data_IF_887096481890
#
_entry.id   IF_887096481890
#
_cell.length_a   1.000
_cell.length_b   1.000
_cell.length_c   1.000
_cell.angle_alpha   90.00
_cell.angle_beta   90.00
_cell.angle_gamma   90.00
#
_symmetry.space_group_name_H-M   'P 1'
#
loop_
_entity.id
_entity.type
_entity.pdbx_description
1 polymer ?
#
# COMPACT_ATOMS: atom_id res chain seq x y z
N UNK A 1 -22.75 8.53 -1.20
CA UNK A 1 -21.81 7.91 -2.30
C UNK A 1 -20.37 8.24 -2.19
N UNK A 2 -19.52 7.46 -1.39
CA UNK A 2 -17.99 7.92 -1.03
C UNK A 2 -17.28 7.85 -2.89
N UNK A 3 -17.05 8.82 -3.01
CA UNK A 3 -16.50 9.47 -4.38
C UNK A 3 -14.75 9.04 -3.76
N UNK A 4 -14.16 7.99 -4.15
CA UNK A 4 -12.39 7.39 -3.54
C UNK A 4 -11.85 8.73 -3.98
N UNK A 5 -11.68 10.00 -4.97
CA UNK A 5 -11.03 10.77 -5.19
C UNK A 5 -11.87 11.59 -5.79
N UNK A 6 -11.79 13.24 -5.57
CA UNK A 6 -12.94 14.16 -5.85
C UNK A 6 -12.24 15.29 -6.09
N UNK A 7 -12.27 15.89 -7.57
CA UNK A 7 -11.49 17.53 -7.58
C UNK A 7 -12.58 18.41 -6.85
N UNK A 8 -11.53 19.11 -5.94
CA UNK A 8 -12.15 20.83 -5.20
C UNK A 8 -12.16 21.51 -5.96
N UNK A 9 -13.28 22.80 -6.10
CA UNK A 9 -12.83 23.84 -7.02
C UNK A 9 -11.95 25.00 -6.35
N UNK A 10 -10.71 24.89 -6.28
CA UNK A 10 -10.12 25.31 -5.87
C UNK A 10 -8.53 25.63 -6.69
N UNK A 11 -7.31 26.56 -6.99
CA UNK A 11 -7.02 26.81 -8.20
C UNK A 11 -5.21 26.89 -7.13
N UNK A 12 -4.56 26.18 -7.35
CA UNK A 12 -3.39 25.98 -6.74
C UNK A 12 -2.29 27.59 -6.80
N UNK A 13 -2.24 28.45 -5.98
CA UNK A 13 -1.10 29.44 -6.47
C UNK A 13 0.35 29.17 -7.02
N UNK A 14 0.88 29.15 -8.00
CA UNK A 14 1.84 28.87 -8.50
C UNK A 14 2.90 28.65 -7.55
N UNK A 15 3.45 29.20 -6.25
CA UNK A 15 4.65 29.11 -5.33
C UNK A 15 4.16 27.92 -4.02
N UNK A 16 2.79 27.72 -3.90
CA UNK A 16 1.41 26.80 -2.60
C UNK A 16 2.64 25.25 -2.80
N UNK A 17 3.26 24.64 -3.35
CA UNK A 17 3.84 23.37 -3.01
C UNK A 17 5.22 23.96 -2.30
N UNK A 18 6.03 24.82 -2.81
CA UNK A 18 7.28 25.28 -2.37
C UNK A 18 6.59 26.01 -0.56
N UNK A 19 5.87 26.77 -0.54
CA UNK A 19 5.67 27.04 0.80
C UNK A 19 5.01 25.79 2.01
N UNK A 20 4.35 25.14 1.33
CA UNK A 20 3.93 24.19 2.40
C UNK A 20 5.41 22.48 2.18
N UNK A 21 6.61 23.56 1.86
CA UNK A 21 7.82 22.07 2.00
C UNK A 21 8.09 21.09 0.85
N UNK A 22 7.18 21.37 -0.24
CA UNK A 22 7.80 20.46 -1.31
C UNK A 22 8.77 20.87 -2.26
N UNK A 23 10.05 20.46 -2.50
CA UNK A 23 11.05 20.55 -3.04
C UNK A 23 11.38 19.91 -4.29
N UNK A 24 10.42 18.92 -4.28
CA UNK A 24 10.78 18.23 -5.86
C UNK A 24 10.06 18.66 -6.97
N UNK A 25 10.46 18.07 -8.55
CA UNK A 25 10.48 18.42 -9.52
C UNK A 25 9.10 17.73 -10.44
N UNK A 26 8.27 16.77 -9.69
CA UNK A 26 7.73 15.86 -9.89
C UNK A 26 6.04 16.56 -10.38
N UNK A 27 5.15 16.18 -11.18
CA UNK A 27 4.13 17.16 -11.53
C UNK A 27 2.85 16.64 -10.54
N UNK A 28 3.18 16.03 -9.64
CA UNK A 28 1.66 15.26 -9.28
C UNK A 28 2.30 14.96 -7.49
N UNK A 29 2.13 15.98 -6.23
CA UNK A 29 2.66 15.74 -4.83
C UNK A 29 1.30 15.84 -3.86
N UNK A 30 1.15 15.07 -3.23
CA UNK A 30 -0.16 15.04 -2.18
C UNK A 30 0.82 15.25 -0.49
N UNK A 31 -0.47 16.27 0.06
CA UNK A 31 0.42 16.27 1.69
C UNK A 31 -1.22 15.63 2.53
N UNK A 32 -0.89 15.20 3.35
CA UNK A 32 -1.86 14.43 4.85
C UNK A 32 -1.12 15.15 6.37
N UNK A 33 -1.62 15.40 6.91
CA UNK A 33 -1.69 14.93 8.35
C UNK A 33 -1.64 13.60 8.92
N UNK A 34 0.11 13.71 9.42
CA UNK A 34 0.38 12.83 10.59
C UNK A 34 -0.19 12.99 11.96
N UNK A 35 -1.00 12.16 12.51
CA UNK A 35 -1.32 12.53 13.30
C UNK A 35 -0.81 11.79 14.91
N UNK A 36 -0.01 10.69 14.37
CA UNK A 36 1.21 10.29 15.32
C UNK A 36 2.24 11.22 15.67
N UNK A 37 2.70 12.32 14.79
CA UNK A 37 3.86 12.72 14.82
C UNK A 37 3.76 14.23 14.65
N UNK A 38 1.87 14.31 14.56
CA UNK A 38 1.46 15.76 14.68
C UNK A 38 2.11 16.78 13.45
N UNK A 39 2.46 16.16 12.23
CA UNK A 39 3.42 17.17 11.67
C UNK A 39 2.62 16.72 10.33
N UNK A 40 2.17 18.16 9.40
CA UNK A 40 2.32 17.86 7.72
C UNK A 40 3.67 17.23 6.89
N UNK A 41 3.03 16.01 6.48
CA UNK A 41 3.90 15.10 5.59
C UNK A 41 3.34 15.23 4.11
N UNK A 42 4.28 15.03 3.12
CA UNK A 42 4.24 15.16 1.49
C UNK A 42 4.89 14.06 1.20
N UNK A 43 4.11 13.39 -0.33
CA UNK A 43 4.93 12.46 -0.55
C UNK A 43 4.77 13.28 -2.24
N UNK A 44 5.20 12.49 -3.37
CA UNK A 44 4.98 12.40 -4.62
C UNK A 44 4.97 11.17 -5.30
N UNK A 45 4.99 10.08 -4.40
CA UNK A 45 5.27 8.43 -4.90
C UNK A 45 6.79 8.55 -4.88
N UNK A 46 7.52 8.55 -4.54
CA UNK A 46 9.04 8.44 -4.80
C UNK A 46 9.94 9.59 -3.77
N UNK A 47 9.48 10.27 -3.37
CA UNK A 47 10.29 11.17 -2.53
C UNK A 47 8.96 11.57 -1.45
N UNK A 48 9.36 10.78 -0.16
CA UNK A 48 8.06 11.21 1.18
C UNK A 48 9.21 12.26 2.18
N UNK A 49 8.31 13.47 2.60
CA UNK A 49 8.74 14.25 3.44
C UNK A 49 8.35 15.02 4.50
N UNK A 50 8.69 16.15 5.47
CA UNK A 50 8.26 16.52 6.07
C UNK A 50 7.93 18.15 5.55
N UNK A 51 6.38 18.29 5.35
CA UNK A 51 5.76 19.56 4.99
C UNK A 51 6.01 21.03 6.10
N UNK A 52 5.30 22.06 5.43
CA UNK A 52 5.31 23.08 6.69
C UNK A 52 4.01 23.52 7.19
N UNK A 53 3.88 22.75 8.61
CA UNK A 53 2.69 22.67 9.48
C UNK A 53 2.13 24.38 9.47
N UNK A 54 2.99 25.52 9.85
CA UNK A 54 2.62 27.00 9.71
C UNK A 54 1.80 26.88 8.28
N UNK A 55 2.51 27.14 7.47
CA UNK A 55 1.98 27.21 6.07
C UNK A 55 0.93 26.16 5.70
N UNK A 56 0.90 25.25 6.40
CA UNK A 56 -0.64 24.32 6.03
C UNK A 56 -1.48 24.81 6.64
N UNK A 57 -1.78 25.10 8.04
CA UNK A 57 -2.68 25.98 8.91
C UNK A 57 -3.05 27.30 7.92
N UNK A 58 -2.41 28.12 7.62
CA UNK A 58 -2.83 29.22 7.36
C UNK A 58 -3.67 29.05 5.82
N UNK A 59 -3.02 28.04 5.19
CA UNK A 59 -3.93 27.69 4.09
C UNK A 59 -4.86 26.68 4.14
N UNK A 60 -5.34 26.33 5.12
CA UNK A 60 -6.43 25.20 5.37
C UNK A 60 -7.64 26.82 6.47
N UNK A 61 -7.10 27.75 6.81
CA UNK A 61 -7.59 28.47 7.57
C UNK A 61 -8.29 29.94 6.44
N UNK A 62 -7.66 29.90 5.06
CA UNK A 62 -7.51 30.67 4.52
C UNK A 62 -9.36 31.08 3.93
N UNK A 63 -9.62 32.25 4.12
CA UNK A 63 -11.19 32.63 3.81
C UNK A 63 -11.35 32.10 2.83
N UNK A 64 -11.11 31.51 1.47
CA UNK A 64 -11.20 31.19 0.66
C UNK A 64 -11.04 29.71 0.30
N UNK A 65 -10.56 28.93 1.55
CA UNK A 65 -9.85 27.58 1.01
C UNK A 65 -10.78 26.75 2.08
N UNK A 66 -10.71 27.38 3.26
CA UNK A 66 -11.91 26.72 4.42
C UNK A 66 -13.05 26.31 3.97
N UNK A 67 -13.61 27.58 3.78
CA UNK A 67 -14.99 26.95 3.08
C UNK A 67 -15.35 25.40 2.28
N UNK A 68 -14.33 25.06 1.55
CA UNK A 68 -14.25 24.13 0.40
C UNK A 68 -13.38 23.01 1.14
N UNK A 69 -12.42 22.97 2.37
CA UNK A 69 -11.79 21.69 2.42
C UNK A 69 -12.34 21.36 4.22
N UNK A 70 -13.05 22.45 4.82
CA UNK A 70 -13.34 22.39 6.06
C UNK A 70 -14.44 20.68 5.75
N UNK A 71 -14.85 19.87 4.98
CA UNK A 71 -15.85 18.39 4.88
C UNK A 71 -14.83 17.54 4.87
N UNK A 72 -13.80 18.05 4.32
CA UNK A 72 -12.58 16.47 4.31
C UNK A 72 -11.77 16.66 5.90
N UNK A 73 -11.95 17.59 6.10
CA UNK A 73 -11.09 17.36 7.56
C UNK A 73 -9.55 16.64 7.33
N UNK A 74 -8.91 17.47 6.55
CA UNK A 74 -7.35 17.46 5.99
C UNK A 74 -6.33 17.55 7.60
N UNK A 75 -6.59 17.84 8.35
CA UNK A 75 -6.45 18.24 9.74
C UNK A 75 -5.90 16.92 10.68
N UNK A 76 -6.77 15.93 9.69
CA UNK A 76 -7.03 14.14 10.70
C UNK A 76 -6.26 13.19 9.22
N UNK A 77 -5.93 12.41 9.50
CA UNK A 77 -5.06 11.26 8.81
C UNK A 77 -6.07 10.45 7.38
N UNK A 78 -7.49 10.88 7.51
CA UNK A 78 -8.27 10.33 6.52
C UNK A 78 -7.97 10.42 5.14
N UNK A 79 -7.96 12.10 4.68
CA UNK A 79 -8.07 12.24 3.84
C UNK A 79 -6.67 13.23 3.01
N UNK A 80 -6.46 12.90 2.13
CA UNK A 80 -4.84 13.76 1.16
C UNK A 80 -5.29 14.52 0.63
N UNK A 81 -4.74 15.90 0.45
CA UNK A 81 -4.88 16.95 -1.00
C UNK A 81 -3.65 16.59 -2.15
N UNK A 82 -4.54 16.14 -2.81
CA UNK A 82 -3.43 16.14 -4.37
C UNK A 82 -3.63 17.16 -4.71
N UNK A 83 -2.41 17.67 -5.67
CA UNK A 83 -2.00 18.80 -6.79
C UNK A 83 -1.66 17.83 -7.40
N UNK A 84 -2.20 18.38 -9.03
CA UNK A 84 -1.51 18.32 -10.18
C UNK A 84 -1.04 19.73 -10.69
N UNK A 85 0.25 20.05 -10.46
CA UNK A 85 1.11 20.97 -10.81
C UNK A 85 1.21 21.61 -12.11
N UNK A 86 0.95 20.75 -12.83
CA UNK A 86 0.79 21.12 -14.34
C UNK A 86 -0.34 21.76 -14.19
N UNK A 87 -1.57 21.27 -14.34
CA UNK A 87 -3.30 22.06 -14.32
C UNK A 87 -3.28 22.89 -13.04
N UNK A 88 -3.07 22.97 -12.06
CA UNK A 88 -3.07 23.71 -10.88
C UNK A 88 -4.28 23.43 -10.28
N UNK A 89 -5.23 22.11 -10.38
CA UNK A 89 -5.77 21.68 -10.25
C UNK A 89 -5.86 20.91 -8.48
N UNK A 90 -6.58 20.79 -7.78
CA UNK A 90 -6.76 20.33 -6.49
C UNK A 90 -7.50 19.09 -6.42
N UNK A 91 -7.17 17.56 -5.72
CA UNK A 91 -8.32 16.75 -5.59
C UNK A 91 -7.93 16.48 -3.94
N UNK A 92 -8.84 15.76 -3.71
CA UNK A 92 -9.14 15.21 -2.17
C UNK A 92 -9.61 13.54 -2.25
N UNK A 93 -9.10 12.71 -1.75
CA UNK A 93 -9.22 11.93 -1.15
C UNK A 93 -8.83 10.42 0.03
N UNK A 94 -9.38 9.77 -0.20
CA UNK A 94 -8.91 8.82 1.10
C UNK A 94 -7.27 8.75 0.62
N UNK A 95 -6.43 8.50 1.50
CA UNK A 95 -4.90 8.42 1.92
C UNK A 95 -4.44 7.03 1.11
N UNK A 96 -5.01 6.11 0.94
CA UNK A 96 -4.67 4.84 0.26
C UNK A 96 -5.26 5.03 -1.59
N UNK A 97 -6.15 5.66 -1.33
CA UNK A 97 -6.57 5.71 -2.86
C UNK A 97 -5.55 6.97 -3.74
N UNK A 98 -5.25 8.22 -2.73
CA UNK A 98 -4.36 8.65 -3.77
C UNK A 98 -2.88 8.35 -3.71
N UNK A 99 -2.37 7.38 -2.36
CA UNK A 99 -1.43 6.86 -2.49
C UNK A 99 -1.41 5.76 -4.05
N UNK A 100 -2.20 5.15 -4.33
CA UNK A 100 -2.40 4.16 -5.03
C UNK A 100 -2.26 4.82 -6.37
N UNK A 101 -2.68 6.14 -6.86
CA UNK A 101 -2.50 7.48 -7.85
C UNK A 101 -1.19 7.77 -8.07
N UNK A 102 -0.57 8.01 -6.72
CA UNK A 102 0.69 8.45 -7.18
C UNK A 102 1.70 6.70 -7.43
N UNK A 103 1.55 5.95 -6.77
CA UNK A 103 2.51 4.89 -8.45
C UNK A 103 1.83 4.16 -8.92
N UNK A 104 0.60 5.15 -9.57
CA UNK A 104 0.45 4.55 -10.96
C UNK A 104 0.78 5.86 -11.57
N UNK A 105 1.44 5.96 -12.75
CA UNK A 105 1.42 7.01 -13.56
C UNK A 105 0.46 7.25 -14.73
N UNK A 106 -0.22 6.15 -15.16
CA UNK A 106 -1.26 5.96 -16.10
C UNK A 106 -2.35 6.42 -15.41
N UNK A 107 -3.02 6.06 -14.39
CA UNK A 107 -4.03 6.55 -13.50
C UNK A 107 -3.76 8.12 -13.49
N UNK A 108 -2.85 8.55 -12.64
CA UNK A 108 -2.33 10.21 -13.10
C UNK A 108 -2.98 11.21 -14.37
N UNK A 109 -2.57 10.20 -15.46
CA UNK A 109 -3.00 10.50 -16.95
C UNK A 109 -3.95 10.50 -17.40
N UNK A 110 -5.34 9.43 -17.10
CA UNK A 110 -6.37 9.15 -17.02
C UNK A 110 -7.39 10.25 -16.39
N UNK A 111 -6.77 10.65 -15.14
CA UNK A 111 -7.41 11.72 -14.20
C UNK A 111 -7.25 12.85 -14.66
N UNK A 112 -5.97 13.28 -15.06
CA UNK A 112 -6.01 14.91 -15.82
C UNK A 112 -6.54 14.66 -17.29
N UNK A 113 -7.12 13.63 -17.72
CA UNK A 113 -7.59 13.72 -19.46
C UNK A 113 -9.25 13.92 -18.66
N UNK A 114 -9.41 13.00 -17.83
CA UNK A 114 -10.88 13.50 -18.08
C UNK A 114 -11.28 14.53 -17.12
N UNK A 115 -10.58 15.52 -16.10
CA UNK A 115 -10.61 16.78 -16.55
C UNK A 115 -10.46 17.75 -17.07
N UNK A 116 -9.52 17.38 -18.23
CA UNK A 116 -9.46 18.52 -19.57
C UNK A 116 -10.54 18.42 -20.38
N UNK A 117 -11.10 17.22 -20.92
CA UNK A 117 -12.19 16.94 -21.84
C UNK A 117 -13.37 16.71 -21.27
N UNK A 118 -14.37 18.25 -20.92
CA UNK A 118 -15.59 18.67 -20.56
C UNK A 118 -16.33 17.73 -21.42
N UNK A 119 -16.65 17.50 -22.74
CA UNK A 119 -17.22 17.27 -24.16
C UNK A 119 -17.36 16.09 -25.08
N UNK A 120 -16.61 14.89 -24.75
CA UNK A 120 -16.70 13.46 -24.65
C UNK A 120 -16.69 12.44 -24.07
N UNK A 121 -17.50 12.31 -22.91
CA UNK A 121 -17.85 11.11 -22.85
C UNK A 121 -18.03 10.32 -23.40
N UNK A 122 -18.41 10.37 -24.59
CA UNK A 122 -19.46 9.05 -25.51
C UNK A 122 -18.31 8.39 -26.61
N UNK A 123 -17.51 9.33 -27.11
CA UNK A 123 -16.51 8.88 -27.90
C UNK A 123 -15.41 8.00 -27.74
N UNK A 124 -15.43 8.29 -26.53
CA UNK A 124 -14.01 7.52 -25.70
C UNK A 124 -14.19 6.21 -25.38
N UNK A 125 -15.60 5.66 -25.04
CA UNK A 125 -15.78 4.41 -24.34
C UNK A 125 -16.22 3.78 -25.86
N UNK A 126 -16.36 4.18 -26.90
CA UNK A 126 -16.22 3.25 -28.26
C UNK A 126 -15.01 3.29 -28.75
N UNK A 127 -14.00 3.78 -28.76
CA UNK A 127 -12.36 3.94 -29.01
C UNK A 127 -12.09 2.45 -27.89
N UNK A 128 -12.55 2.24 -26.96
CA UNK A 128 -11.59 1.68 -25.49
C UNK A 128 -12.70 0.35 -25.83
N UNK A 129 -13.59 0.29 -26.58
CA UNK A 129 -14.46 -0.80 -26.73
C UNK A 129 -13.77 -1.45 -28.22
N UNK A 130 -13.79 -0.85 -28.95
CA UNK A 130 -13.09 -0.92 -30.68
C UNK A 130 -11.42 -2.00 -30.07
N UNK A 131 -10.46 -1.34 -29.01
CA UNK A 131 -9.03 -1.25 -28.93
C UNK A 131 -9.37 -2.90 -28.13
N UNK A 132 -10.27 -3.29 -27.18
CA UNK A 132 -10.58 -4.13 -26.72
C UNK A 132 -11.17 -5.57 -27.26
N UNK A 133 -11.61 -5.08 -28.39
CA UNK A 133 -12.91 -6.26 -29.38
C UNK A 133 -11.46 -6.89 -30.28
N UNK A 134 -10.29 -6.20 -30.61
CA UNK A 134 -9.27 -6.27 -31.09
C UNK A 134 -8.38 -7.27 -30.46
N UNK A 135 -8.04 -7.05 -29.24
CA UNK A 135 -7.46 -7.92 -28.21
C UNK A 135 -8.02 -9.80 -28.22
N UNK A 136 -9.74 -9.59 -27.75
CA UNK A 136 -9.82 -10.70 -27.92
C UNK A 136 -9.84 -11.60 -29.00
N UNK A 137 -9.63 -11.04 -30.28
CA UNK A 137 -9.29 -12.01 -31.47
C UNK A 137 -8.28 -12.62 -31.61
N UNK A 138 -7.13 -12.58 -31.14
CA UNK A 138 -5.73 -12.79 -30.98
C UNK A 138 -5.58 -14.08 -30.37
N UNK A 139 -4.77 -15.17 -30.61
CA UNK A 139 -4.58 -16.50 -30.48
C UNK A 139 -5.05 -16.82 -29.11
N UNK A 140 -4.13 -15.47 -28.18
CA UNK A 140 -4.23 -15.71 -26.87
C UNK A 140 -5.41 -15.71 -26.21
N UNK A 141 -6.65 -14.67 -26.75
CA UNK A 141 -7.77 -14.89 -26.30
C UNK A 141 -8.48 -16.09 -26.41
N UNK A 142 -8.34 -16.57 -27.46
CA UNK A 142 -9.25 -18.43 -28.14
C UNK A 142 -8.67 -19.30 -26.81
N UNK A 143 -7.68 -19.44 -26.40
CA UNK A 143 -7.25 -20.13 -25.25
C UNK A 143 -7.56 -19.46 -23.79
N UNK A 144 -8.05 -18.77 -23.91
CA UNK A 144 -9.48 -17.92 -22.69
C UNK A 144 -10.36 -18.66 -22.26
N UNK A 145 -10.96 -19.15 -23.81
CA UNK A 145 -12.56 -19.43 -23.49
C UNK A 145 -12.71 -20.97 -23.68
N UNK A 146 -11.64 -21.82 -23.41
CA UNK A 146 -11.60 -22.99 -22.97
C UNK A 146 -12.02 -23.58 -21.40
N UNK A 147 -11.58 -22.55 -20.51
CA UNK A 147 -11.43 -23.23 -18.86
C UNK A 147 -12.11 -22.35 -18.27
N UNK A 148 -13.10 -21.46 -18.40
CA UNK A 148 -14.09 -20.89 -17.84
C UNK A 148 -15.44 -20.58 -18.18
N UNK A 149 -16.57 -20.85 -18.11
CA UNK A 149 -18.12 -21.14 -18.36
C UNK A 149 -18.41 -20.19 -17.39
N UNK A 150 -18.60 -18.82 -18.19
CA UNK A 150 -19.94 -17.81 -17.86
C UNK A 150 -19.56 -16.89 -16.57
N UNK A 151 -19.29 -16.05 -16.53
CA UNK A 151 -19.67 -14.90 -15.52
C UNK A 151 -18.56 -14.22 -14.46
N UNK A 152 -17.54 -13.84 -14.61
CA UNK A 152 -16.98 -12.85 -14.05
C UNK A 152 -16.15 -11.70 -14.92
N UNK A 153 -16.72 -10.72 -15.94
CA UNK A 153 -16.03 -9.80 -16.33
C UNK A 153 -16.11 -8.42 -15.38
N UNK A 154 -14.93 -8.25 -15.16
CA UNK A 154 -14.43 -6.76 -14.33
C UNK A 154 -15.78 -5.84 -14.87
N UNK A 155 -16.00 -4.62 -13.60
CA UNK A 155 -16.85 -3.80 -13.74
C UNK A 155 -15.79 -2.94 -12.53
N UNK A 156 -15.40 -1.36 -13.63
CA UNK A 156 -14.99 -0.31 -12.94
C UNK A 156 -15.62 0.30 -13.76
N UNK A 157 -16.99 1.42 -12.67
CA UNK A 157 -17.18 2.80 -13.01
C UNK A 157 -17.63 3.03 -14.64
N UNK A 158 -18.72 3.32 -14.81
CA UNK A 158 -19.26 4.73 -14.96
C UNK A 158 -20.80 4.62 -15.17
N UNK A 159 -21.82 5.28 -14.74
CA UNK A 159 -23.04 5.90 -15.18
C UNK A 159 -24.37 4.40 -15.97
N UNK A 160 -24.81 3.95 -14.81
CA UNK A 160 -26.10 4.13 -16.01
C UNK A 160 -27.50 4.67 -14.60
N UNK A 161 -28.24 5.38 -15.56
CA UNK A 161 -29.13 6.34 -14.93
C UNK A 161 -30.42 5.40 -14.27
N UNK A 162 -31.02 6.87 -13.20
CA UNK A 162 -31.62 6.46 -12.09
C UNK A 162 -32.56 4.95 -12.08
N UNK A 163 -33.32 4.50 -13.13
CA UNK A 163 -34.33 4.21 -13.15
C UNK A 163 -34.30 2.30 -12.46
N UNK A 164 -33.30 1.64 -12.60
CA UNK A 164 -32.96 0.00 -12.42
C UNK A 164 -32.45 0.04 -11.68
N UNK A 165 -32.12 1.42 -10.23
CA UNK A 165 -30.98 0.81 -9.04
C UNK A 165 -31.78 0.40 -8.14
N UNK A 166 -33.05 -0.31 -7.51
CA UNK A 166 -33.55 0.13 -6.49
C UNK A 166 -34.02 -1.21 -6.86
N UNK A 167 -33.81 -2.70 -7.23
CA UNK A 167 -33.80 -3.84 -7.22
C UNK A 167 -32.78 -4.73 -6.98
N UNK A 168 -31.53 -4.60 -6.87
CA UNK A 168 -30.45 -5.03 -7.12
C UNK A 168 -29.50 -5.00 -6.17
N UNK A 169 -30.05 -3.79 -4.73
CA UNK A 169 -29.36 -3.90 -3.51
C UNK A 169 -29.12 -4.98 -2.80
N UNK A 170 -29.78 -5.85 -2.76
CA UNK A 170 -29.85 -7.02 -1.48
C UNK A 170 -28.77 -8.11 -1.82
N UNK A 171 -28.61 -8.30 -3.31
CA UNK A 171 -28.42 -9.30 -3.59
C UNK A 171 -26.55 -9.41 -3.62
N UNK A 172 -26.51 -8.09 -4.33
CA UNK A 172 -25.24 -7.40 -5.12
C UNK A 172 -24.40 -7.33 -4.00
N UNK A 173 -25.16 -6.63 -2.60
CA UNK A 173 -24.67 -6.32 -1.59
C UNK A 173 -23.73 -7.16 -0.75
N UNK A 174 -24.88 -7.90 -0.72
CA UNK A 174 -24.19 -9.82 -0.06
C UNK A 174 -23.12 -10.58 -1.20
N UNK A 175 -23.47 -10.79 -2.17
CA UNK A 175 -21.83 -10.92 -2.88
C UNK A 175 -21.00 -10.24 -3.15
N UNK A 176 -21.05 -9.10 -2.82
CA UNK A 176 -19.27 -7.94 -3.01
C UNK A 176 -19.11 -8.02 -2.04
N UNK A 177 -19.69 -8.71 -0.61
CA UNK A 177 -18.88 -8.82 0.91
C UNK A 177 -18.60 -9.99 1.04
N UNK A 178 -18.56 -11.05 -0.26
CA UNK A 178 -18.35 -12.34 -0.49
C UNK A 178 -16.80 -12.46 -1.24
N UNK A 179 -16.22 -11.56 -2.05
CA UNK A 179 -14.99 -11.31 -2.84
C UNK A 179 -13.95 -10.35 -2.77
N UNK A 180 -14.57 -9.85 -1.65
CA UNK A 180 -13.52 -8.93 -0.58
C UNK A 180 -13.47 -9.51 0.30
N UNK A 181 -13.00 -10.78 0.66
CA UNK A 181 -12.61 -10.81 2.01
C UNK A 181 -11.68 -10.29 2.99
N UNK A 182 -12.00 -9.03 3.10
CA UNK A 182 -11.10 -8.65 4.30
C UNK A 182 -11.10 -9.42 5.51
N UNK A 183 -9.98 -10.37 5.24
CA UNK A 183 -9.80 -11.04 6.28
C UNK A 183 -8.99 -9.92 7.13
N UNK A 184 -10.37 -9.72 8.35
CA UNK A 184 -10.81 -9.14 9.69
C UNK A 184 -9.67 -9.86 10.14
N UNK A 185 -8.60 -9.31 10.52
CA UNK A 185 -7.71 -9.97 11.58
C UNK A 185 -8.63 -10.11 13.12
N UNK A 186 -8.20 -11.42 13.51
CA UNK A 186 -8.81 -11.57 14.98
C UNK A 186 -8.35 -10.14 16.00
N UNK A 187 -9.28 -9.59 16.76
CA UNK A 187 -8.43 -9.00 17.38
C UNK A 187 -6.94 -9.21 18.23
N UNK A 188 -6.19 -8.65 17.77
CA UNK A 188 -4.59 -8.88 18.70
C UNK A 188 -3.68 -8.80 17.48
N UNK A 189 -3.89 -8.75 16.47
CA UNK A 189 -2.71 -8.35 15.33
C UNK A 189 -2.36 -6.52 15.88
N UNK A 190 -1.33 -6.07 15.95
CA UNK A 190 -1.15 -4.20 16.46
C UNK A 190 0.34 -4.25 15.24
N UNK A 191 1.02 -2.78 15.05
CA UNK A 191 2.15 -2.85 14.81
C UNK A 191 2.95 -2.79 16.39
N UNK A 192 2.37 -3.41 17.44
CA UNK A 192 2.81 -2.91 18.76
C UNK A 192 3.03 -1.25 19.13
N UNK A 193 3.20 -1.46 20.35
CA UNK A 193 3.45 -0.43 21.30
C UNK A 193 4.41 0.75 20.63
N UNK A 194 3.98 2.03 20.12
CA UNK A 194 5.05 2.59 18.98
C UNK A 194 4.88 2.55 17.96
N UNK A 195 4.20 1.61 16.82
CA UNK A 195 3.78 1.48 16.03
C UNK A 195 3.04 2.37 15.22
N UNK A 196 2.32 2.61 14.07
CA UNK A 196 1.80 3.69 12.90
C UNK A 196 0.23 3.14 12.93
N UNK A 197 -0.28 2.23 14.20
CA UNK A 197 -1.44 1.66 13.82
C UNK A 197 -2.40 1.03 12.30
N UNK A 198 -1.39 1.13 11.35
CA UNK A 198 -1.61 1.01 9.69
C UNK A 198 -1.58 -0.41 9.54
N UNK A 199 -1.80 -1.61 10.25
CA UNK A 199 -1.43 -2.95 10.10
C UNK A 199 -2.25 -3.57 8.91
N UNK A 200 -1.26 -4.29 8.01
CA UNK A 200 -1.46 -4.86 6.96
C UNK A 200 -1.46 -6.25 7.18
N UNK A 201 -1.96 -7.39 6.25
CA UNK A 201 -1.76 -8.70 6.75
C UNK A 201 -2.67 -9.72 5.49
N UNK A 202 -2.03 -10.64 5.48
CA UNK A 202 -2.47 -11.81 4.91
C UNK A 202 -2.44 -13.28 5.17
N UNK A 203 -3.51 -14.01 5.25
CA UNK A 203 -3.17 -15.54 5.25
C UNK A 203 -3.76 -16.21 4.36
N UNK A 204 -3.29 -17.46 4.04
CA UNK A 204 -3.41 -18.20 3.17
C UNK A 204 -4.19 -19.11 3.58
N UNK A 205 -5.58 -19.68 2.67
CA UNK A 205 -6.54 -20.51 2.98
C UNK A 205 -6.18 -21.56 3.18
N UNK A 206 -5.12 -22.39 2.55
CA UNK A 206 -4.64 -23.41 2.52
C UNK A 206 -3.02 -23.46 2.90
N UNK A 207 -2.66 -23.88 3.61
CA UNK A 207 -1.14 -24.20 4.08
C UNK A 207 -0.69 -26.01 3.73
N UNK A 208 0.24 -25.60 3.23
CA UNK A 208 0.96 -27.60 3.29
C UNK A 208 1.70 -27.64 4.28
N UNK A 209 1.89 -28.66 4.47
CA UNK A 209 2.99 -29.01 5.46
C UNK A 209 4.51 -28.25 5.89
N UNK A 210 4.62 -27.23 5.32
CA UNK A 210 5.57 -25.88 5.45
C UNK A 210 5.43 -24.85 5.68
N UNK A 211 5.57 -23.83 6.16
CA UNK A 211 4.95 -22.37 6.66
C UNK A 211 6.06 -21.30 5.86
N UNK A 212 5.41 -20.76 5.10
CA UNK A 212 6.40 -19.48 5.28
C UNK A 212 5.66 -18.33 5.38
N UNK A 213 6.34 -17.31 6.82
CA UNK A 213 5.65 -16.10 7.02
C UNK A 213 6.44 -15.20 7.20
N UNK A 214 5.94 -13.86 6.69
CA UNK A 214 6.78 -12.85 6.22
C UNK A 214 6.31 -11.54 7.09
N UNK A 215 7.05 -11.16 7.89
CA UNK A 215 7.03 -9.87 8.48
C UNK A 215 7.92 -8.91 7.96
N UNK A 216 6.89 -7.59 7.59
CA UNK A 216 7.73 -6.79 6.45
C UNK A 216 7.27 -5.32 7.41
N UNK A 217 8.32 -4.19 7.43
CA UNK A 217 7.73 -2.75 7.96
C UNK A 217 9.02 -1.94 7.07
N UNK A 218 9.02 -0.47 7.69
CA UNK A 218 9.27 0.45 6.63
C UNK A 218 10.25 0.46 8.00
N UNK A 219 10.08 0.83 9.19
CA UNK A 219 10.76 1.35 10.05
C UNK A 219 10.25 0.58 11.23
N UNK A 220 11.36 0.73 12.64
CA UNK A 220 11.24 0.22 13.77
C UNK A 220 10.99 1.38 14.78
N UNK A 221 11.39 2.81 14.02
CA UNK A 221 10.90 4.00 14.83
C UNK A 221 11.51 5.29 14.17
N UNK A 222 10.97 6.18 14.58
CA UNK A 222 10.87 7.55 13.83
C UNK A 222 12.12 8.16 13.51
N UNK A 223 12.95 8.18 14.49
CA UNK A 223 14.48 9.08 14.93
C UNK A 223 15.04 9.06 13.57
N UNK A 224 15.05 9.04 12.50
CA UNK A 224 15.83 8.78 11.48
C UNK A 224 15.68 9.83 9.89
N UNK A 225 16.70 10.12 9.39
CA UNK A 225 17.11 11.05 8.31
C UNK A 225 18.06 10.62 7.38
N UNK A 226 18.19 11.08 6.42
CA UNK A 226 18.78 10.64 5.26
C UNK A 226 20.56 10.23 5.81
N UNK A 227 20.83 11.20 6.27
CA UNK A 227 22.31 10.81 7.03
C UNK A 227 22.54 9.74 8.31
N UNK A 228 20.99 9.59 9.07
CA UNK A 228 21.19 9.08 10.47
C UNK A 228 20.08 8.07 10.18
N UNK A 229 20.61 6.88 10.90
CA UNK A 229 20.02 5.83 10.42
C UNK A 229 19.94 5.05 11.77
N UNK A 230 19.51 5.42 12.86
CA UNK A 230 20.05 4.66 14.28
C UNK A 230 18.60 3.03 13.86
N UNK A 231 19.73 1.99 14.68
CA UNK A 231 19.07 0.94 15.15
C UNK A 231 17.58 0.70 15.82
N UNK A 232 16.71 0.65 15.30
CA UNK A 232 15.29 -0.13 15.44
C UNK A 232 15.72 -0.98 16.63
N UNK A 233 14.45 -1.55 17.11
CA UNK A 233 14.27 -2.59 17.58
C UNK A 233 12.90 -3.38 17.62
N UNK A 234 12.83 -4.50 17.06
CA UNK A 234 11.03 -5.34 16.83
C UNK A 234 11.29 -6.87 17.25
N UNK A 235 10.44 -6.83 18.46
CA UNK A 235 10.03 -8.03 19.24
C UNK A 235 9.00 -8.94 18.52
N UNK A 236 9.73 -10.16 18.02
CA UNK A 236 9.22 -10.92 17.17
C UNK A 236 9.08 -12.52 18.25
N UNK A 237 7.60 -12.34 18.59
CA UNK A 237 6.72 -13.97 19.02
C UNK A 237 6.57 -14.69 18.52
N UNK A 238 7.14 -15.61 18.56
CA UNK A 238 6.41 -17.45 18.04
C UNK A 238 6.12 -18.46 18.82
N UNK A 239 4.70 -18.46 18.85
CA UNK A 239 4.08 -19.51 19.15
C UNK A 239 3.49 -20.39 18.55
N UNK A 240 3.58 -20.82 16.91
CA UNK A 240 3.07 -21.74 16.29
C UNK A 240 3.70 -22.89 16.01
N UNK A 241 3.05 -23.82 16.27
CA UNK A 241 3.38 -25.15 16.57
C UNK A 241 3.50 -26.73 15.45
N UNK A 242 2.75 -26.25 14.60
CA UNK A 242 1.53 -27.10 14.23
C UNK A 242 2.61 -27.90 12.84
N UNK A 243 3.70 -26.83 12.06
CA UNK A 243 4.02 -26.98 11.11
C UNK A 243 5.38 -26.19 11.12
N UNK A 244 6.67 -27.05 10.60
CA UNK A 244 8.41 -26.47 10.39
C UNK A 244 8.01 -24.76 9.57
N UNK A 245 8.65 -23.60 10.45
CA UNK A 245 8.81 -22.26 9.62
C UNK A 245 9.99 -21.68 9.04
N UNK A 246 9.57 -21.49 8.13
CA UNK A 246 10.72 -20.73 6.89
C UNK A 246 10.39 -19.04 7.82
N UNK A 247 11.04 -17.95 8.62
CA UNK A 247 10.13 -16.91 8.91
C UNK A 247 10.97 -15.70 7.84
N UNK A 248 10.67 -15.07 7.52
CA UNK A 248 10.68 -14.37 6.23
C UNK A 248 10.90 -12.61 7.07
N UNK A 249 12.03 -11.91 6.89
CA UNK A 249 12.00 -10.79 7.92
C UNK A 249 12.23 -9.40 6.72
N UNK A 250 11.79 -8.33 6.90
CA UNK A 250 11.80 -7.24 5.76
C UNK A 250 11.92 -5.86 6.42
N UNK A 251 13.12 -5.09 6.48
CA UNK A 251 12.62 -3.72 6.36
C UNK A 251 13.80 -2.48 5.77
N UNK A 252 12.93 -1.36 5.17
CA UNK A 252 14.34 -0.19 5.10
C UNK A 252 14.81 0.23 6.01
N UNK A 253 14.56 0.51 6.85
CA UNK A 253 15.43 1.23 8.15
C UNK A 253 16.21 -0.11 8.96
N UNK A 254 17.47 0.48 9.23
CA UNK A 254 18.00 -0.52 10.60
C UNK A 254 17.60 -1.47 11.28
N UNK A 255 17.29 -2.55 11.04
CA UNK A 255 16.52 -3.20 12.45
C UNK A 255 17.51 -3.98 13.11
N UNK A 256 17.24 -4.33 14.47
CA UNK A 256 17.29 -5.74 15.40
C UNK A 256 16.32 -6.43 15.69
N UNK A 257 16.35 -7.46 14.75
CA UNK A 257 14.94 -8.30 15.05
C UNK A 257 15.26 -9.13 16.37
N UNK A 258 14.42 -9.57 17.75
CA UNK A 258 14.35 -10.08 18.71
C UNK A 258 13.84 -10.94 18.62
N UNK A 259 14.17 -12.39 18.44
CA UNK A 259 13.28 -13.37 18.03
C UNK A 259 13.27 -14.13 19.84
N UNK A 260 11.83 -14.36 19.75
CA UNK A 260 11.59 -15.49 20.69
C UNK A 260 10.64 -16.41 20.06
N UNK A 261 10.85 -18.04 20.70
CA UNK A 261 10.23 -18.90 20.74
C UNK A 261 9.75 -19.52 21.75
N UNK A 262 8.33 -20.05 21.26
CA UNK A 262 7.91 -20.85 22.91
C UNK A 262 8.35 -22.52 22.52
N UNK A 263 7.74 -22.81 23.44
CA UNK A 263 8.36 -24.59 23.38
C UNK A 263 7.92 -25.55 22.40
N UNK A 264 8.47 -25.89 21.26
CA UNK A 264 8.19 -27.23 20.73
C UNK A 264 8.27 -26.22 19.39
N UNK A 265 8.11 -25.03 19.21
CA UNK A 265 8.35 -23.93 18.12
C UNK A 265 9.46 -24.66 17.18
N UNK A 266 9.27 -24.40 15.94
CA UNK A 266 10.48 -25.14 14.98
C UNK A 266 10.34 -24.45 13.84
N UNK A 267 11.63 -23.57 13.76
CA UNK A 267 11.75 -22.51 12.93
C UNK A 267 13.30 -23.34 12.10
N UNK A 268 13.31 -23.95 10.77
CA UNK A 268 14.04 -24.32 9.95
C UNK A 268 14.35 -23.15 9.16
N UNK A 269 14.57 -22.00 9.12
CA UNK A 269 15.42 -20.56 8.67
C UNK A 269 14.70 -19.66 8.63
N UNK A 270 15.83 -18.63 8.62
CA UNK A 270 15.02 -17.45 8.69
C UNK A 270 16.14 -16.76 7.49
N UNK A 271 14.91 -15.66 6.59
CA UNK A 271 15.77 -15.08 5.23
C UNK A 271 15.39 -13.43 5.71
N UNK A 272 16.83 -12.77 6.00
CA UNK A 272 16.41 -11.20 6.64
C UNK A 272 16.51 -10.73 4.41
N UNK A 273 15.81 -9.39 4.83
CA UNK A 273 15.85 -9.17 3.65
C UNK A 273 15.94 -6.97 4.04
N UNK A 274 17.12 -6.29 3.69
CA UNK A 274 16.58 -5.09 3.74
C UNK A 274 17.52 -4.38 3.06
N UNK A 275 16.77 -2.86 3.27
CA UNK A 275 18.14 -1.94 2.69
C UNK A 275 19.23 -1.96 3.43
N UNK A 276 19.04 -1.00 4.70
CA UNK A 276 19.76 -0.79 5.59
C UNK A 276 20.50 -2.36 6.27
N UNK A 277 21.47 -2.25 6.66
CA UNK A 277 21.84 -3.34 7.94
C UNK A 277 20.80 -3.81 8.81
N UNK A 278 20.62 -5.39 8.92
CA UNK A 278 19.58 -5.97 9.55
C UNK A 278 20.03 -6.86 10.62
N UNK A 279 19.86 -6.90 11.78
CA UNK A 279 20.86 -8.22 12.66
C UNK A 279 19.44 -8.88 13.25
N UNK A 280 19.99 -10.16 13.87
CA UNK A 280 18.79 -10.86 14.84
C UNK A 280 19.11 -11.59 15.63
N UNK A 281 18.76 -11.32 16.85
CA UNK A 281 19.04 -12.24 18.11
C UNK A 281 17.49 -12.86 18.33
N UNK A 282 18.27 -14.18 19.38
CA UNK A 282 17.22 -15.49 19.69
C UNK A 282 17.56 -16.45 18.71
N UNK A 283 18.69 -16.23 17.66
CA UNK A 283 18.07 -17.08 16.51
C UNK A 283 19.51 -17.99 16.48
N UNK A 284 19.89 -18.97 17.87
CA UNK A 284 21.02 -19.43 18.18
C UNK A 284 20.85 -21.02 17.19
N UNK A 285 21.76 -21.32 16.44
CA UNK A 285 21.46 -22.76 15.90
C UNK A 285 20.37 -22.96 14.26
N UNK A 286 19.60 -21.33 13.97
CA UNK A 286 18.48 -21.75 13.00
C UNK A 286 19.53 -20.90 12.14
N UNK A 287 19.37 -22.08 10.89
CA UNK A 287 20.10 -20.77 9.63
C UNK A 287 19.61 -19.72 9.15
N UNK A 288 20.66 -19.06 8.72
CA UNK A 288 20.02 -17.18 8.54
C UNK A 288 20.67 -17.14 7.09
N UNK A 289 19.62 -16.49 6.12
CA UNK A 289 19.99 -15.79 5.07
C UNK A 289 20.12 -14.39 4.52
N UNK A 290 20.97 -13.50 4.51
CA UNK A 290 20.90 -12.13 4.52
C UNK A 290 21.35 -11.66 3.08
N UNK A 291 19.70 -10.51 2.89
CA UNK A 291 19.63 -9.49 1.99
C UNK A 291 19.84 -8.48 1.94
N UNK A 292 20.61 -7.90 3.23
CA UNK A 292 20.87 -6.58 3.50
C UNK A 292 20.91 -5.83 2.20
N UNK A 293 20.81 -4.66 1.77
CA UNK A 293 21.79 -4.11 0.59
C UNK A 293 22.67 -3.47 0.81
N UNK A 294 22.99 -2.67 1.81
CA UNK A 294 24.32 -1.75 2.53
C UNK A 294 25.10 -2.90 2.84
N UNK A 295 24.75 -4.12 3.36
CA UNK A 295 25.90 -5.23 4.22
C UNK A 295 26.29 -5.76 2.84
N UNK A 296 25.34 -6.29 2.38
CA UNK A 296 25.62 -7.64 1.35
C UNK A 296 25.79 -7.40 -0.34
N UNK A 297 25.67 -6.02 -0.66
CA UNK A 297 24.99 -5.28 -2.07
C UNK A 297 24.07 -6.39 -2.53
N UNK A 298 23.11 -7.00 -1.80
CA UNK A 298 21.86 -7.82 -2.99
C UNK A 298 20.66 -7.52 -2.08
N UNK A 299 19.77 -7.33 -2.38
CA UNK A 299 18.10 -7.56 -1.82
C UNK A 299 16.64 -8.48 -2.60
N UNK A 300 16.61 -9.40 -1.99
CA UNK A 300 15.90 -10.27 -2.88
C UNK A 300 14.57 -9.54 -3.44
N UNK A 301 14.08 -8.46 -2.63
CA UNK A 301 12.97 -7.72 -3.53
C UNK A 301 12.60 -5.83 -2.72
N UNK A 302 12.15 -5.53 -3.43
CA UNK A 302 11.69 -3.76 -2.82
C UNK A 302 10.67 -4.43 -1.13
N UNK A 303 10.92 -3.47 -0.48
CA UNK A 303 10.29 -3.61 0.99
C UNK A 303 8.64 -3.23 0.92
N UNK A 304 8.22 -4.07 1.18
CA UNK A 304 6.61 -3.84 1.58
C UNK A 304 6.09 -3.73 2.48
N UNK A 305 5.22 -2.82 3.15
CA UNK A 305 4.76 -3.01 4.26
C UNK A 305 3.45 -2.86 4.20
N UNK A 306 2.89 -2.71 3.29
CA UNK A 306 1.26 -3.37 2.94
C UNK A 306 1.12 -4.47 2.29
N UNK A 307 -0.20 -5.09 2.61
CA UNK A 307 -0.69 -6.20 1.41
C UNK A 307 -1.83 -6.04 0.64
N UNK A 308 -1.31 -5.76 -0.97
CA UNK A 308 -1.64 -4.98 -2.03
C UNK A 308 -1.32 -6.00 -3.43
N UNK A 309 -2.34 -5.28 -4.31
CA UNK A 309 -1.84 -6.39 -5.69
C UNK A 309 -0.49 -6.46 -5.97
N UNK A 310 0.11 -5.38 -6.07
CA UNK A 310 1.81 -5.47 -5.88
C UNK A 310 2.40 -6.68 -5.07
N UNK A 311 1.91 -7.09 -4.02
CA UNK A 311 2.24 -8.21 -2.79
C UNK A 311 1.79 -9.21 -3.54
N UNK A 312 0.74 -9.60 -4.18
CA UNK A 312 -0.53 -10.43 -4.40
C UNK A 312 0.27 -11.09 -5.81
N UNK A 313 0.85 -10.50 -6.68
CA UNK A 313 0.84 -10.62 -8.08
C UNK A 313 2.27 -11.16 -8.45
N UNK A 314 2.34 -12.16 -8.98
CA UNK A 314 3.43 -13.39 -9.28
C UNK A 314 4.44 -12.68 -10.68
N UNK A 315 4.29 -11.53 -10.13
CA UNK A 315 5.72 -10.29 -10.67
C UNK A 315 6.83 -10.81 -10.51
N UNK A 316 8.37 -11.70 -11.35
CA UNK A 316 9.49 -12.20 -10.96
C UNK A 316 10.54 -11.30 -10.02
N UNK A 317 9.95 -10.13 -9.65
CA UNK A 317 10.56 -9.18 -8.89
C UNK A 317 10.01 -8.86 -7.64
N UNK A 318 8.68 -9.29 -7.17
CA UNK A 318 8.34 -9.09 -5.84
C UNK A 318 9.04 -9.57 -4.96
N UNK A 319 9.12 -9.46 -3.88
CA UNK A 319 9.82 -9.85 -2.31
C UNK A 319 8.78 -11.27 -2.29
N UNK A 320 7.88 -11.10 -2.32
CA UNK A 320 6.54 -12.39 -1.96
C UNK A 320 7.64 -13.92 -3.34
N UNK A 321 7.08 -13.12 -4.71
CA UNK A 321 7.50 -14.14 -5.50
C UNK A 321 8.66 -15.08 -5.35
N UNK A 322 9.84 -13.82 -5.20
CA UNK A 322 11.40 -14.39 -4.57
C UNK A 322 11.62 -15.45 -3.54
N UNK A 323 10.76 -15.04 -2.47
CA UNK A 323 10.68 -15.93 -0.99
C UNK A 323 9.92 -17.17 -1.61
N UNK A 324 8.96 -17.09 -2.11
CA UNK A 324 8.30 -18.31 -2.69
C UNK A 324 8.97 -19.06 -3.72
N UNK A 325 9.85 -18.44 -4.52
CA UNK A 325 10.98 -19.15 -5.36
C UNK A 325 12.01 -20.00 -4.51
N UNK A 326 12.68 -19.06 -3.85
CA UNK A 326 13.81 -19.47 -3.31
C UNK A 326 13.65 -20.83 -2.24
N UNK A 327 12.30 -20.64 -1.35
CA UNK A 327 11.83 -21.40 -0.45
C UNK A 327 10.99 -22.99 -0.86
N UNK A 328 10.72 -22.83 -1.98
CA UNK A 328 9.51 -23.54 -2.98
C UNK A 328 8.13 -23.83 -1.53
N UNK A 329 8.37 -22.64 -0.68
CA UNK A 329 6.96 -22.55 -0.06
C UNK A 329 5.94 -21.50 -0.28
N UNK A 330 5.07 -22.04 -1.06
CA UNK A 330 3.70 -20.90 -0.93
C UNK A 330 3.58 -19.74 0.51
N UNK A 331 3.46 -18.41 -0.18
CA UNK A 331 3.47 -17.37 1.40
C UNK A 331 2.21 -18.16 2.23
N UNK A 332 2.10 -18.05 3.43
CA UNK A 332 1.69 -18.65 4.35
C UNK A 332 1.08 -17.13 5.04
N UNK A 333 1.44 -16.65 5.28
CA UNK A 333 1.09 -15.47 6.38
C UNK A 333 2.01 -14.38 5.74
N UNK A 334 1.26 -12.55 5.60
CA UNK A 334 2.28 -11.75 5.92
C UNK A 334 2.19 -11.07 7.07
N UNK A 335 2.83 -9.98 7.43
CA UNK A 335 2.32 -9.12 8.62
C UNK A 335 3.16 -7.80 8.16
N UNK A 336 2.48 -6.77 8.16
CA UNK A 336 3.63 -5.80 7.87
C UNK A 336 2.50 -4.22 8.51
N UNK A 337 3.45 -2.91 8.71
CA UNK A 337 3.53 -1.50 8.82
C UNK A 337 4.26 -0.49 8.67
N UNK A 338 3.95 0.02 8.27
CA UNK A 338 4.87 1.20 8.03
C UNK A 338 6.57 1.03 9.12
N UNK A 339 5.95 1.61 10.42
CA UNK A 339 6.22 1.71 11.52
C UNK A 339 6.40 0.42 12.54
N UNK A 340 6.50 -0.67 12.46
CA UNK A 340 6.00 -1.79 13.57
C UNK A 340 7.12 -1.86 14.78
N UNK A 341 7.11 -2.20 16.19
CA UNK A 341 7.43 -2.45 17.13
C UNK A 341 7.09 -3.85 17.74
N UNK A 342 6.51 -4.65 17.42
CA UNK A 342 6.45 -6.01 17.99
C UNK A 342 5.41 -6.64 17.02
N UNK A 343 5.52 -8.02 16.83
CA UNK A 343 4.84 -8.68 15.74
C UNK A 343 4.64 -10.37 17.02
N UNK A 344 3.22 -11.10 16.42
CA UNK A 344 3.12 -12.31 17.21
C UNK A 344 2.71 -13.50 15.62
N UNK A 345 3.41 -14.68 16.05
CA UNK A 345 3.08 -15.30 14.91
C UNK A 345 2.69 -16.91 15.98
N UNK A 346 1.10 -16.72 15.65
CA UNK A 346 0.27 -18.18 16.70
C UNK A 346 0.00 -19.06 15.79
#
# INVERSE_FOLDING_TARGET
>A
MSKLVERINLTAHAQLEKSLGYTGDRRWVAWHWDSDIGQLMYTDGEAVGAGQAIAWQVFLQHAEVDPIVEPYHLEQEENWLLLDRSSRQFYVGEGQAIQSLLDNPESLRLLAQLDGNTNSIQDTADTVKQTFNQWSESDAGRLLKTVLPVGVGIVLIAGLGFAAWTWVKPRLQEQLSQTVTRTTFAPGYSCGIGGTGDFSGYVAHEVGDRELHLISIYEAHWDHSGAYHPTGQVDIQVERRDRPITLALSAYEPVQWHLSTAPGVKIEKIIINGYYDQTIVGAEGIPIEEYSYHQTGNMLGMIHYNWGEASATANSQSLVAQLQNRTQIPLTSFQGCYRGTSFELK
#
